data_IF_146465732063
#
_entry.id   IF_146465732063
#
_cell.length_a   1.000
_cell.length_b   1.000
_cell.length_c   1.000
_cell.angle_alpha   90.00
_cell.angle_beta   90.00
_cell.angle_gamma   90.00
#
_symmetry.space_group_name_H-M   'P 1'
#
loop_
_entity.id
_entity.type
_entity.pdbx_description
1 polymer ?
#
# COMPACT_ATOMS: atom_id res chain seq x y z
N UNK A 1 -21.36 -11.90 -9.01
CA UNK A 1 -20.75 -10.75 -9.18
C UNK A 1 -19.59 -10.87 -8.75
N UNK A 2 -18.73 -11.01 -9.36
CA UNK A 2 -17.16 -11.40 -9.06
C UNK A 2 -16.63 -10.08 -7.85
N UNK A 3 -16.15 -10.52 -7.25
CA UNK A 3 -15.08 -9.77 -6.03
C UNK A 3 -14.51 -8.66 -6.65
N UNK A 4 -13.64 -9.10 -7.97
CA UNK A 4 -12.82 -7.89 -8.93
C UNK A 4 -13.92 -7.37 -9.20
N UNK A 5 -15.23 -6.89 -9.72
CA UNK A 5 -16.11 -6.01 -9.94
C UNK A 5 -16.39 -4.99 -8.87
N UNK A 6 -16.57 -5.50 -7.71
CA UNK A 6 -16.55 -4.66 -6.68
C UNK A 6 -15.95 -3.94 -6.00
N UNK A 7 -14.24 -4.74 -6.36
CA UNK A 7 -13.34 -3.81 -5.97
C UNK A 7 -13.15 -2.50 -7.21
N UNK A 8 -13.12 -2.39 -8.26
CA UNK A 8 -13.79 -1.90 -9.32
C UNK A 8 -14.14 -0.55 -9.29
N UNK A 9 -15.62 -1.22 -8.92
CA UNK A 9 -16.85 -0.05 -8.54
C UNK A 9 -16.86 0.91 -7.50
N UNK A 10 -15.60 0.13 -6.36
CA UNK A 10 -15.49 0.99 -5.30
C UNK A 10 -14.19 2.08 -5.52
N UNK A 11 -12.92 1.24 -6.39
CA UNK A 11 -11.84 2.42 -6.90
C UNK A 11 -12.48 3.26 -7.63
N UNK A 12 -13.39 2.78 -8.71
CA UNK A 12 -13.93 4.38 -9.81
C UNK A 12 -14.53 5.32 -8.92
N UNK A 13 -15.45 5.05 -7.74
CA UNK A 13 -16.62 6.15 -7.50
C UNK A 13 -15.88 7.41 -6.75
N UNK A 14 -14.78 7.79 -6.68
CA UNK A 14 -13.75 8.69 -5.71
C UNK A 14 -13.56 9.44 -6.44
N UNK A 15 -13.11 9.76 -7.63
CA UNK A 15 -11.89 9.94 -8.69
C UNK A 15 -11.67 11.73 -8.52
N UNK A 16 -11.56 12.67 -7.45
CA UNK A 16 -11.20 13.99 -7.28
C UNK A 16 -9.67 14.17 -7.47
N UNK A 17 -9.52 14.80 -8.61
CA UNK A 17 -8.84 15.85 -9.12
C UNK A 17 -7.46 16.34 -7.37
N UNK A 18 -6.86 16.21 -7.50
CA UNK A 18 -5.45 16.81 -6.55
C UNK A 18 -4.08 16.76 -7.16
N UNK A 19 -3.32 17.85 -7.94
CA UNK A 19 -1.61 17.36 -8.28
C UNK A 19 -0.89 16.80 -7.47
N UNK A 20 -0.03 16.38 -7.38
CA UNK A 20 1.55 16.26 -6.79
C UNK A 20 2.21 14.98 -7.01
N UNK A 21 3.50 14.64 -7.83
CA UNK A 21 4.01 13.61 -7.91
C UNK A 21 3.72 11.85 -7.52
N UNK A 22 2.37 11.62 -8.59
CA UNK A 22 2.12 10.25 -8.37
C UNK A 22 2.92 9.41 -9.70
N UNK A 23 3.69 8.10 -9.26
CA UNK A 23 3.89 7.49 -10.27
C UNK A 23 2.82 6.29 -11.15
N UNK A 24 3.43 6.77 -12.83
CA UNK A 24 2.43 6.64 -13.31
C UNK A 24 2.09 4.86 -13.50
N UNK A 25 0.85 4.09 -13.96
CA UNK A 25 1.03 2.61 -13.69
C UNK A 25 1.87 2.28 -14.66
N UNK A 26 1.89 2.69 -15.77
CA UNK A 26 2.93 2.25 -16.57
C UNK A 26 4.36 2.56 -16.35
N UNK A 27 4.66 3.22 -15.02
CA UNK A 27 6.63 3.21 -14.76
C UNK A 27 6.15 1.99 -13.92
N UNK A 28 5.25 1.86 -13.24
CA UNK A 28 5.05 0.87 -12.14
C UNK A 28 5.06 -0.56 -12.91
N UNK A 29 4.27 -0.89 -13.98
CA UNK A 29 4.46 -2.36 -14.53
C UNK A 29 5.38 -2.52 -15.52
N UNK A 30 6.61 -1.71 -15.53
CA UNK A 30 7.74 -1.79 -16.53
C UNK A 30 8.69 -2.21 -15.69
N UNK A 31 8.67 -1.77 -14.25
CA UNK A 31 9.88 -1.96 -13.57
C UNK A 31 9.50 -2.78 -12.32
N UNK A 32 8.86 -3.17 -11.95
CA UNK A 32 8.20 -3.86 -10.85
C UNK A 32 8.38 -5.13 -11.64
N UNK A 33 7.55 -5.64 -12.76
CA UNK A 33 7.45 -7.03 -13.72
C UNK A 33 9.27 -7.86 -13.66
N UNK A 34 10.16 -6.77 -14.00
CA UNK A 34 11.62 -7.40 -13.67
C UNK A 34 11.95 -8.04 -12.42
N UNK A 35 11.23 -7.66 -11.50
CA UNK A 35 11.64 -8.12 -9.94
C UNK A 35 10.30 -8.95 -9.44
N UNK A 36 9.76 -9.51 -10.41
CA UNK A 36 8.32 -9.84 -10.22
C UNK A 36 8.54 -11.44 -9.41
N UNK A 37 9.44 -12.37 -9.17
CA UNK A 37 10.16 -13.18 -8.52
C UNK A 37 10.53 -12.89 -7.58
N UNK A 38 10.34 -11.76 -6.33
CA UNK A 38 11.28 -10.95 -5.55
C UNK A 38 9.94 -11.05 -4.46
N UNK A 39 8.97 -10.91 -5.27
CA UNK A 39 7.81 -10.82 -4.22
C UNK A 39 6.85 -12.00 -4.08
N UNK A 40 7.10 -13.14 -4.00
CA UNK A 40 6.62 -14.45 -4.40
C UNK A 40 6.60 -14.98 -2.62
N UNK A 41 5.31 -15.32 -2.53
CA UNK A 41 5.14 -15.70 -1.10
C UNK A 41 5.46 -14.45 -0.07
N UNK A 42 5.42 -13.09 -0.26
CA UNK A 42 5.87 -12.04 0.14
C UNK A 42 4.37 -11.26 0.94
N UNK A 43 4.50 -10.52 1.67
CA UNK A 43 3.18 -9.63 2.42
C UNK A 43 4.11 -7.96 2.10
N UNK A 44 3.55 -7.37 1.27
CA UNK A 44 3.82 -6.05 0.97
C UNK A 44 2.95 -5.51 2.28
N UNK A 45 3.47 -3.87 2.49
CA UNK A 45 3.04 -2.84 2.71
C UNK A 45 3.15 -1.69 2.39
N UNK A 46 1.95 -1.14 1.56
CA UNK A 46 2.04 -0.05 0.99
C UNK A 46 1.42 1.32 1.99
N UNK A 47 2.42 1.92 2.72
CA UNK A 47 2.34 3.46 3.14
C UNK A 47 2.05 4.05 2.06
N UNK A 48 0.33 5.02 2.49
CA UNK A 48 0.05 5.92 1.26
C UNK A 48 -0.83 6.83 1.47
N UNK A 49 -0.80 8.21 1.10
CA UNK A 49 -2.07 8.83 1.54
C UNK A 49 -3.45 8.82 1.01
N UNK A 50 -3.46 7.93 0.29
CA UNK A 50 -5.08 6.94 0.03
C UNK A 50 -5.34 6.09 -0.63
N UNK A 51 -5.02 4.55 0.15
CA UNK A 51 -4.99 3.10 -0.37
C UNK A 51 -5.95 2.92 -1.43
N UNK A 52 -6.67 3.67 -1.70
CA UNK A 52 -7.97 3.32 -3.23
C UNK A 52 -7.56 4.24 -4.22
N UNK A 53 -6.46 5.30 -4.06
CA UNK A 53 -6.31 6.28 -4.82
C UNK A 53 -4.53 5.61 -5.23
N UNK A 54 -3.83 4.94 -4.66
CA UNK A 54 -2.56 4.26 -4.95
C UNK A 54 -2.78 3.49 -6.38
N UNK A 55 -1.89 3.67 -6.98
CA UNK A 55 -1.64 2.72 -8.04
C UNK A 55 -0.76 1.83 -7.97
N UNK A 56 0.06 1.94 -6.51
CA UNK A 56 0.97 0.63 -6.12
C UNK A 56 0.04 -0.46 -5.82
N UNK A 57 -1.42 0.01 -4.90
CA UNK A 57 -2.37 -0.66 -4.32
C UNK A 57 -3.02 -1.58 -5.33
N UNK A 58 -3.30 -0.34 -6.01
CA UNK A 58 -4.17 -0.80 -7.30
C UNK A 58 -3.49 -2.30 -8.50
N UNK A 59 -2.29 -1.56 -8.42
CA UNK A 59 -1.15 -2.47 -9.43
C UNK A 59 -1.23 -3.99 -8.74
N UNK A 60 -0.98 -4.00 -7.49
CA UNK A 60 -0.49 -5.10 -6.52
C UNK A 60 -1.84 -6.07 -6.36
N UNK A 61 -3.17 -5.79 -6.24
CA UNK A 61 -4.37 -5.90 -6.26
C UNK A 61 -4.66 -6.89 -7.81
N UNK A 62 -4.33 -6.31 -8.53
CA UNK A 62 -4.55 -6.28 -10.12
C UNK A 62 -3.67 -7.84 -10.44
N UNK A 63 -2.90 -7.99 -9.75
CA UNK A 63 -1.42 -8.76 -9.96
C UNK A 63 -0.96 -9.86 -9.22
N UNK A 64 -2.02 -9.81 -7.73
CA UNK A 64 -1.58 -10.64 -6.28
C UNK A 64 -0.87 -12.11 -6.99
N UNK A 65 -1.92 -12.92 -7.85
CA UNK A 65 -1.67 -14.01 -8.21
C UNK A 65 -0.10 -13.81 -9.46
N UNK A 66 -0.35 -13.23 -10.19
CA UNK A 66 0.50 -12.57 -10.98
C UNK A 66 2.12 -12.90 -10.33
N UNK A 67 2.07 -12.12 -9.12
CA UNK A 67 3.00 -11.66 -8.30
C UNK A 67 3.37 -12.86 -7.37
N UNK A 68 2.43 -13.68 -6.95
CA UNK A 68 2.40 -14.76 -6.11
C UNK A 68 2.49 -14.25 -4.90
N UNK A 69 1.99 -13.02 -4.36
CA UNK A 69 1.76 -12.39 -3.19
C UNK A 69 1.28 -13.40 -2.10
N UNK A 70 1.54 -13.21 -0.98
CA UNK A 70 0.70 -13.87 0.75
C UNK A 70 -0.45 -12.97 0.70
N UNK A 71 -0.03 -11.51 0.73
CA UNK A 71 -0.59 -10.65 1.56
C UNK A 71 -0.72 -8.57 1.44
N UNK A 72 -1.27 -8.36 0.82
CA UNK A 72 -1.12 -6.39 0.30
C UNK A 72 -1.82 -6.21 1.82
N UNK A 73 -0.86 -5.38 2.55
CA UNK A 73 -1.21 -4.08 3.28
C UNK A 73 -1.25 -2.88 3.32
N UNK A 74 -2.17 -2.03 3.54
CA UNK A 74 -1.64 -0.39 2.83
C UNK A 74 -2.57 0.22 4.32
N UNK A 75 -2.36 1.73 4.45
CA UNK A 75 -2.68 2.27 5.23
C UNK A 75 -2.75 3.69 4.71
N UNK A 76 -3.95 4.87 4.96
CA UNK A 76 -3.65 6.14 5.11
C UNK A 76 -3.61 6.99 5.97
N UNK A 77 -2.63 7.79 5.93
CA UNK A 77 -2.67 9.65 6.57
C UNK A 77 -3.78 9.94 6.58
N UNK A 78 -4.54 10.44 7.47
CA UNK A 78 -5.63 11.67 7.69
C UNK A 78 -5.48 12.45 9.26
N UNK A 79 -5.04 13.59 8.90
CA UNK A 79 -4.75 14.37 9.72
C UNK A 79 -6.11 14.78 10.49
N UNK A 80 -7.11 14.58 10.17
CA UNK A 80 -8.08 15.01 10.96
C UNK A 80 -8.99 14.04 11.42
N UNK A 81 -8.68 13.02 11.18
CA UNK A 81 -9.75 11.65 11.62
C UNK A 81 -8.40 10.62 12.07
N UNK A 82 -9.33 9.11 12.10
CA UNK A 82 -8.79 8.22 11.76
C UNK A 82 -8.40 7.88 10.59
N UNK A 83 -6.79 7.05 10.34
CA UNK A 83 -6.37 7.17 8.84
C UNK A 83 -7.22 5.19 8.06
N UNK A 84 -6.89 4.96 7.37
CA UNK A 84 -7.40 3.67 6.85
C UNK A 84 -6.78 2.46 6.62
N UNK A 85 -7.21 1.55 6.83
CA UNK A 85 -6.32 0.07 7.18
C UNK A 85 -7.16 -0.62 5.77
N UNK A 86 -6.46 -1.37 5.33
CA UNK A 86 -6.76 -1.88 3.46
C UNK A 86 -5.93 -3.48 4.01
N UNK A 87 -6.13 -4.35 3.67
CA UNK A 87 -5.85 -5.82 3.62
C UNK A 87 -6.84 -6.71 2.46
N UNK A 88 -5.41 -7.00 1.71
CA UNK A 88 -5.66 -8.21 0.86
C UNK A 88 -5.07 -9.54 0.90
N UNK A 89 -5.49 -10.53 0.93
CA UNK A 89 -5.36 -12.11 1.17
C UNK A 89 -5.56 -12.71 0.11
N UNK A 90 -4.73 -13.98 0.27
CA UNK A 90 -4.85 -15.24 -0.53
C UNK A 90 -6.26 -15.31 -1.10
N UNK A 91 -7.47 -15.46 0.26
CA UNK A 91 -8.87 -16.02 -0.09
C UNK A 91 -9.31 -14.63 -0.70
N UNK A 92 -8.67 -13.91 -1.77
CA UNK A 92 -9.07 -12.80 -2.18
C UNK A 92 -10.31 -11.77 -1.29
N UNK A 93 -10.17 -12.12 -0.05
CA UNK A 93 -10.50 -11.06 1.04
C UNK A 93 -10.17 -9.70 1.11
N UNK A 94 -11.20 -8.88 0.44
CA UNK A 94 -11.03 -7.42 1.18
C UNK A 94 -11.43 -7.05 2.82
N UNK A 95 -9.94 -6.91 3.46
CA UNK A 95 -10.78 -6.32 4.53
C UNK A 95 -10.60 -4.17 4.86
N UNK A 96 -11.70 -4.04 5.18
CA UNK A 96 -11.80 -2.36 5.47
C UNK A 96 -11.54 -1.98 6.51
N UNK A 97 -11.19 -0.78 6.91
CA UNK A 97 -11.37 -0.43 8.40
C UNK A 97 -10.87 1.05 8.99
N UNK A 98 -11.00 1.33 9.83
CA UNK A 98 -10.65 2.35 10.25
C UNK A 98 -9.17 1.87 11.60
N UNK A 99 -8.20 2.66 11.23
CA UNK A 99 -6.68 2.58 12.11
C UNK A 99 -7.46 3.63 13.27
N UNK A 100 -6.82 2.74 14.96
CA UNK A 100 -7.00 3.87 16.05
C UNK A 100 -6.14 4.63 15.98
N UNK A 101 -4.96 5.43 15.27
CA UNK A 101 -4.65 5.86 14.92
C UNK A 101 -5.02 7.00 13.42
N UNK A 102 -4.32 8.10 13.29
CA UNK A 102 -4.04 8.97 12.20
C UNK A 102 -3.56 8.08 10.99
N UNK A 103 -2.77 7.09 10.91
CA UNK A 103 -2.32 6.36 9.85
C UNK A 103 -1.06 7.51 10.14
N UNK A 104 -0.23 7.95 10.73
CA UNK A 104 1.16 8.13 10.63
C UNK A 104 1.97 7.03 9.94
N UNK A 105 3.22 7.20 9.82
CA UNK A 105 3.87 5.92 9.55
C UNK A 105 4.52 6.12 10.39
N UNK A 106 4.94 6.58 11.18
CA UNK A 106 5.96 6.40 12.25
C UNK A 106 4.84 6.40 13.79
N UNK A 107 3.43 6.30 13.35
CA UNK A 107 2.48 5.36 15.04
C UNK A 107 2.94 4.30 15.07
N UNK A 108 2.63 3.35 16.47
CA UNK A 108 3.75 2.15 16.78
C UNK A 108 2.50 0.93 16.17
N UNK A 109 1.01 1.80 15.70
CA UNK A 109 0.07 0.82 14.55
C UNK A 109 0.30 0.82 13.37
N UNK A 110 1.07 1.55 12.50
CA UNK A 110 2.22 1.44 11.49
C UNK A 110 3.07 1.18 11.64
N UNK A 111 4.13 1.22 12.83
CA UNK A 111 5.13 0.03 12.67
C UNK A 111 4.64 -0.90 12.94
N UNK A 112 3.72 -1.85 13.56
CA UNK A 112 3.44 -2.74 13.86
C UNK A 112 3.00 -3.61 11.88
N UNK A 113 2.47 -2.88 11.12
CA UNK A 113 2.70 -3.26 9.74
C UNK A 113 3.65 -2.95 9.36
N UNK A 114 4.40 -2.80 9.09
CA UNK A 114 5.73 -2.26 8.52
C UNK A 114 6.68 -3.27 9.10
N UNK A 115 6.61 -3.99 10.41
CA UNK A 115 7.47 -5.30 10.95
C UNK A 115 6.81 -6.22 10.62
N UNK A 116 5.86 -6.30 9.94
CA UNK A 116 5.04 -7.48 9.87
C UNK A 116 5.41 -8.34 8.40
N UNK A 117 5.25 -7.05 7.48
CA UNK A 117 5.80 -7.05 6.16
C UNK A 117 6.97 -7.26 5.84
N UNK A 118 7.28 -8.15 4.63
CA UNK A 118 8.73 -8.61 4.06
C UNK A 118 9.23 -7.70 3.14
N UNK A 119 8.01 -6.70 2.39
CA UNK A 119 8.46 -5.72 0.92
C UNK A 119 8.07 -4.55 1.73
N UNK A 120 8.23 -3.26 1.21
CA UNK A 120 7.83 -1.86 2.18
C UNK A 120 7.74 -1.01 0.56
N UNK A 121 6.34 -0.86 -0.11
CA UNK A 121 6.42 -0.28 -1.23
C UNK A 121 5.76 1.12 -0.86
N UNK A 122 6.65 1.64 -0.87
CA UNK A 122 5.94 3.38 -0.86
C UNK A 122 6.72 4.55 -1.76
N UNK A 123 6.01 5.39 -2.13
CA UNK A 123 6.74 6.99 -2.94
C UNK A 123 6.67 7.99 -1.99
N UNK A 124 7.44 8.30 -0.58
CA UNK A 124 7.27 9.24 0.62
C UNK A 124 7.78 10.37 -0.03
N UNK A 125 7.36 11.72 0.35
CA UNK A 125 7.10 12.76 -0.27
C UNK A 125 8.76 13.23 0.43
N UNK A 126 9.24 13.98 -0.64
CA UNK A 126 10.95 14.52 0.16
C UNK A 126 11.34 14.75 1.04
N UNK A 127 9.96 15.44 1.31
CA UNK A 127 10.28 16.03 2.77
C UNK A 127 10.32 14.98 3.97
N UNK A 128 9.85 14.00 4.04
CA UNK A 128 9.77 13.14 5.06
C UNK A 128 10.46 11.88 4.86
N UNK A 129 11.04 11.73 3.44
CA UNK A 129 12.75 10.69 2.63
C UNK A 129 13.15 10.15 3.91
N UNK A 130 13.89 11.71 4.42
CA UNK A 130 15.14 10.95 5.40
C UNK A 130 14.82 10.22 6.77
N UNK A 131 13.37 10.82 7.23
CA UNK A 131 12.69 10.42 8.75
C UNK A 131 12.29 9.10 8.46
N UNK A 132 11.53 9.11 7.03
CA UNK A 132 11.06 7.19 6.60
C UNK A 132 12.29 6.52 6.41
N UNK A 133 13.41 6.51 5.98
CA UNK A 133 14.69 5.77 5.91
C UNK A 133 14.89 5.52 7.03
N UNK A 134 15.63 6.11 8.09
CA UNK A 134 16.12 6.54 9.54
C UNK A 134 14.91 5.13 10.23
N UNK A 135 13.17 5.41 10.17
CA UNK A 135 12.50 4.30 10.49
C UNK A 135 13.14 2.89 9.93
N UNK A 136 13.03 2.74 8.79
CA UNK A 136 13.48 1.24 8.15
C UNK A 136 14.86 0.66 8.84
N UNK A 137 15.97 1.32 8.90
CA UNK A 137 17.19 1.31 9.27
C UNK A 137 16.98 0.91 10.80
N UNK A 138 16.11 1.79 11.30
CA UNK A 138 16.01 1.48 13.16
C UNK A 138 15.24 0.32 13.43
N UNK A 139 13.86 -0.37 12.44
CA UNK A 139 13.17 -1.25 12.40
C UNK A 139 14.32 -2.22 11.75
N UNK A 140 15.09 -2.54 11.36
CA UNK A 140 15.97 -3.61 10.67
C UNK A 140 15.42 -4.00 9.40
N UNK A 141 15.06 -3.04 8.47
CA UNK A 141 14.35 -3.23 6.83
C UNK A 141 15.25 -2.86 6.14
N UNK A 142 16.33 -3.20 6.20
CA UNK A 142 17.57 -3.15 5.10
C UNK A 142 17.42 -3.88 3.69
#
# INVERSE_FOLDING_TARGET
>A
MNASKRIKELLDARVGKKDEFYTSMETIEKELYEYKDYFKNKTIYCNCDNPNESNFVKFFINNFDTFGLNKIIATSFNKNDNGLYGEFNKDKKLILKNLVGDGSFDSDECLNFLNEADIIVTNPPFSLFKKFIKLLIDNKKD
#
